data_IF_878880000018
#
_entry.id   IF_878880000018
#
_cell.length_a   1.000
_cell.length_b   1.000
_cell.length_c   1.000
_cell.angle_alpha   90.00
_cell.angle_beta   90.00
_cell.angle_gamma   90.00
#
_symmetry.space_group_name_H-M   'P 1'
#
loop_
_entity.id
_entity.type
_entity.pdbx_description
1 polymer ?
#
# COMPACT_ATOMS: atom_id res chain seq x y z
N UNK A 1 -2.43 29.26 -2.21
CA UNK A 1 -2.84 27.79 -1.95
C UNK A 1 -1.68 27.24 -1.72
N UNK A 2 -1.05 26.65 -0.82
CA UNK A 2 0.34 26.12 -1.18
C UNK A 2 -0.13 24.23 -1.14
N UNK A 3 0.57 23.80 -2.00
CA UNK A 3 0.44 22.69 -2.42
C UNK A 3 1.15 21.18 -1.27
N UNK A 4 0.94 20.74 -1.04
CA UNK A 4 1.81 20.01 0.23
C UNK A 4 2.92 19.68 -0.74
N UNK A 5 3.97 19.70 0.46
CA UNK A 5 5.78 19.27 0.01
C UNK A 5 5.20 17.96 -0.02
N UNK A 6 5.70 17.00 -1.60
CA UNK A 6 5.89 15.44 -1.62
C UNK A 6 6.93 15.15 -1.04
N UNK A 7 6.92 14.26 0.35
CA UNK A 7 8.30 13.27 0.60
C UNK A 7 9.28 13.19 -0.43
N UNK A 8 9.94 13.75 0.49
CA UNK A 8 11.47 12.98 -0.50
C UNK A 8 12.13 11.46 0.12
N UNK A 9 12.94 10.63 -1.11
CA UNK A 9 13.43 9.42 -0.16
C UNK A 9 14.64 9.95 0.64
N UNK A 10 15.29 8.95 1.32
CA UNK A 10 14.28 7.95 1.70
C UNK A 10 13.41 8.77 2.83
N UNK A 11 12.34 8.21 2.99
CA UNK A 11 10.67 8.72 3.63
C UNK A 11 10.79 8.21 5.30
N UNK A 12 11.15 8.94 6.13
CA UNK A 12 10.74 8.57 7.40
C UNK A 12 9.65 8.76 7.85
N UNK A 13 9.03 7.87 8.30
CA UNK A 13 7.51 7.75 9.06
C UNK A 13 7.34 6.86 10.27
N UNK A 14 6.36 7.27 11.44
CA UNK A 14 5.88 7.03 12.95
C UNK A 14 4.95 6.16 12.40
N UNK A 15 4.71 5.31 12.60
CA UNK A 15 3.59 4.13 12.84
C UNK A 15 2.38 4.67 13.68
N UNK A 16 1.29 4.10 13.90
CA UNK A 16 0.39 4.31 15.11
C UNK A 16 0.72 3.68 15.79
N UNK A 17 1.80 2.48 15.83
CA UNK A 17 2.40 1.41 17.47
C UNK A 17 3.44 2.71 17.82
N UNK A 18 3.71 3.84 17.15
CA UNK A 18 5.07 4.43 17.71
C UNK A 18 6.65 4.02 17.30
N UNK A 19 6.46 3.33 15.93
CA UNK A 19 7.23 2.39 15.36
C UNK A 19 8.07 3.54 14.48
N UNK A 20 9.04 3.89 14.60
CA UNK A 20 10.20 4.43 13.53
C UNK A 20 10.17 3.54 12.15
N UNK A 21 9.55 4.08 10.54
CA UNK A 21 9.77 3.21 9.77
C UNK A 21 10.28 4.21 8.77
N UNK A 22 11.88 3.36 7.83
CA UNK A 22 12.52 3.90 7.09
C UNK A 22 12.26 3.21 5.73
N UNK A 23 11.61 4.03 4.96
CA UNK A 23 11.12 3.44 3.41
C UNK A 23 11.90 3.80 2.18
N UNK A 24 13.97 3.73 1.95
CA UNK A 24 14.42 3.90 1.59
C UNK A 24 13.99 4.27 -0.67
N UNK A 25 13.32 4.01 -0.75
CA UNK A 25 12.70 3.36 -2.67
C UNK A 25 11.05 3.44 -2.66
N UNK A 26 10.51 4.00 -3.59
CA UNK A 26 9.25 3.76 -3.71
C UNK A 26 9.12 2.02 -3.50
N UNK A 27 7.71 1.58 -2.77
CA UNK A 27 7.66 0.34 -2.76
C UNK A 27 7.04 -0.23 -4.08
N UNK A 28 7.71 -1.23 -3.87
CA UNK A 28 7.62 -2.49 -5.37
C UNK A 28 7.09 -3.68 -5.54
N UNK A 29 7.14 -4.00 -4.05
CA UNK A 29 5.76 -5.00 -3.35
C UNK A 29 5.23 -5.07 -2.62
N UNK A 30 3.81 -4.67 -2.15
CA UNK A 30 3.14 -4.40 -1.25
C UNK A 30 2.14 -5.79 -0.75
N UNK A 31 1.89 -6.00 0.48
CA UNK A 31 1.36 -7.25 0.99
C UNK A 31 -0.05 -6.21 1.94
N UNK A 32 -1.01 -6.29 1.33
CA UNK A 32 -2.40 -6.13 1.64
C UNK A 32 -3.03 -6.62 3.21
N UNK A 33 -3.04 -6.09 4.32
CA UNK A 33 -4.04 -7.03 4.93
C UNK A 33 -5.37 -6.35 5.28
N UNK A 34 -5.68 -5.33 4.93
CA UNK A 34 -6.87 -4.84 5.15
C UNK A 34 -7.50 -4.48 3.81
N UNK A 35 -9.10 -5.17 3.74
CA UNK A 35 -9.60 -4.90 2.50
C UNK A 35 -9.66 -3.33 1.46
N UNK A 36 -10.31 -2.36 3.01
CA UNK A 36 -10.11 -0.80 2.51
C UNK A 36 -8.92 -0.45 2.35
N UNK A 37 -8.05 -1.06 2.67
CA UNK A 37 -6.61 -0.53 2.35
C UNK A 37 -6.06 -1.08 0.77
N UNK A 38 -6.37 -2.30 0.56
CA UNK A 38 -6.67 -3.08 -0.80
C UNK A 38 -7.04 -2.03 -1.75
N UNK A 39 -8.77 -1.89 -1.65
CA UNK A 39 -9.01 -1.04 -2.33
C UNK A 39 -9.04 0.98 -2.86
N UNK A 40 -8.50 1.24 -1.96
CA UNK A 40 -7.29 2.58 -1.90
C UNK A 40 -6.21 2.23 -2.92
N UNK A 41 -5.30 1.19 -2.94
CA UNK A 41 -4.43 0.81 -3.70
C UNK A 41 -4.61 0.65 -5.31
N UNK A 42 -5.51 0.20 -5.59
CA UNK A 42 -6.23 0.02 -6.70
C UNK A 42 -7.34 1.57 -7.29
N UNK A 43 -7.30 1.90 -6.56
CA UNK A 43 -7.98 3.49 -6.92
C UNK A 43 -6.45 4.08 -7.16
N UNK A 44 -5.57 4.08 -6.38
CA UNK A 44 -4.89 4.99 -6.38
C UNK A 44 -3.53 4.31 -8.06
N UNK A 45 -4.21 3.08 -8.79
CA UNK A 45 -3.47 3.18 -10.17
C UNK A 45 -2.02 2.31 -9.44
N UNK A 46 -1.89 1.65 -8.21
CA UNK A 46 -0.51 0.98 -7.80
C UNK A 46 -1.03 -0.35 -7.88
N UNK A 47 -1.63 -0.67 -8.01
CA UNK A 47 -2.42 -2.19 -7.69
C UNK A 47 -1.63 -3.36 -8.17
N UNK A 48 -0.73 -3.41 -9.44
CA UNK A 48 -0.13 -4.01 -10.23
C UNK A 48 1.07 -4.24 -8.80
N UNK A 49 1.57 -3.76 -8.01
CA UNK A 49 2.58 -3.61 -6.94
C UNK A 49 1.93 -4.44 -5.45
N UNK A 50 0.81 -4.43 -5.86
CA UNK A 50 0.22 -5.76 -4.63
C UNK A 50 0.57 -7.27 -5.12
N UNK A 51 1.62 -7.46 -4.38
CA UNK A 51 1.99 -8.95 -4.46
C UNK A 51 1.47 -9.64 -3.79
N UNK A 52 0.61 -9.89 -2.15
CA UNK A 52 -0.30 -10.05 -1.52
C UNK A 52 -1.31 -9.90 -0.93
N UNK A 53 -2.71 -10.10 -0.57
CA UNK A 53 -3.46 -9.94 -0.10
C UNK A 53 -4.46 -10.71 0.76
N UNK A 54 -5.36 -10.26 1.88
CA UNK A 54 -6.01 -11.66 2.55
C UNK A 54 -7.43 -11.88 1.98
N UNK A 55 -7.36 -13.21 2.11
CA UNK A 55 -8.89 -14.01 1.97
C UNK A 55 -9.91 -12.82 1.78
N UNK A 56 -9.95 -11.80 2.39
CA UNK A 56 -11.32 -10.97 2.58
C UNK A 56 -11.09 -9.97 2.12
N UNK A 57 -10.18 -9.61 1.21
CA UNK A 57 -10.09 -8.72 0.09
C UNK A 57 -10.40 -9.45 -0.81
N UNK A 58 -11.94 -9.28 -1.38
CA UNK A 58 -12.58 -9.84 -2.44
C UNK A 58 -12.96 -8.49 -3.40
N UNK A 59 -12.66 -7.41 -3.57
CA UNK A 59 -12.74 -6.25 -4.27
C UNK A 59 -11.42 -5.32 -4.47
N UNK A 60 -10.82 -4.93 -5.46
CA UNK A 60 -11.77 -5.29 -7.01
C UNK A 60 -11.14 -6.23 -7.27
N UNK A 61 -11.93 -7.47 -8.22
CA UNK A 61 -12.04 -8.77 -8.65
C UNK A 61 -10.74 -8.69 -8.98
N UNK A 62 -10.04 -8.14 -9.65
CA UNK A 62 -8.32 -7.96 -9.86
C UNK A 62 -7.17 -8.50 -8.44
N UNK A 63 -7.79 -7.70 -7.13
CA UNK A 63 -7.20 -7.72 -6.17
C UNK A 63 -7.07 -9.61 -5.42
N UNK A 64 -8.30 -10.42 -6.01
CA UNK A 64 -8.46 -11.98 -5.89
C UNK A 64 -6.99 -12.89 -6.37
N UNK A 65 -5.79 -12.74 -5.89
CA UNK A 65 -4.91 -13.64 -6.11
C UNK A 65 -5.57 -14.89 -5.78
N UNK A 66 -5.36 -15.75 -7.51
CA UNK A 66 -5.32 -17.15 -6.96
C UNK A 66 -4.20 -17.95 -6.39
N UNK A 67 -4.51 -18.50 -5.31
CA UNK A 67 -3.92 -19.32 -4.64
C UNK A 67 -3.26 -20.45 -5.59
N UNK A 68 -1.90 -20.82 -5.82
CA UNK A 68 -1.71 -21.95 -6.42
C UNK A 68 -1.31 -22.98 -4.91
#
# INVERSE_FOLDING_TARGET
MDLPKFPTLPLTITDQLKRRVEIPFPPQRIVSLVPSQTELLFDLGVGARVAGVTKFCIYPPEARQSTT
#
